data_IF_011253186314
#
_entry.id   IF_011253186314
#
_cell.length_a   1.000
_cell.length_b   1.000
_cell.length_c   1.000
_cell.angle_alpha   90.00
_cell.angle_beta   90.00
_cell.angle_gamma   90.00
#
_symmetry.space_group_name_H-M   'P 1'
#
loop_
_entity.id
_entity.type
_entity.pdbx_description
1 polymer ?
#
# COMPACT_ATOMS: atom_id res chain seq x y z
N UNK A 1 6.78 -16.82 -29.52
CA UNK A 1 6.69 -15.39 -29.64
C UNK A 1 7.60 -14.34 -29.17
N UNK A 2 8.57 -15.04 -28.46
CA UNK A 2 9.53 -14.27 -27.84
C UNK A 2 10.63 -14.18 -29.20
N UNK A 3 11.00 -15.23 -29.62
CA UNK A 3 11.74 -15.34 -30.99
C UNK A 3 11.57 -14.43 -32.15
N UNK A 4 10.83 -14.54 -32.71
CA UNK A 4 10.30 -13.47 -33.49
C UNK A 4 10.07 -11.83 -33.26
N UNK A 5 9.73 -11.86 -32.15
CA UNK A 5 10.06 -10.20 -31.31
C UNK A 5 11.70 -10.22 -31.19
N UNK A 6 12.72 -10.74 -30.87
CA UNK A 6 13.71 -10.72 -30.59
C UNK A 6 14.58 -10.36 -32.02
N UNK A 7 14.25 -11.36 -33.19
CA UNK A 7 14.47 -10.82 -34.65
C UNK A 7 14.13 -9.88 -35.33
N UNK A 8 12.71 -9.87 -35.09
CA UNK A 8 12.38 -7.66 -35.19
C UNK A 8 13.26 -7.05 -34.65
N UNK A 9 13.58 -6.84 -33.17
CA UNK A 9 14.34 -5.85 -32.74
C UNK A 9 15.74 -6.13 -33.36
N UNK A 10 16.44 -6.61 -33.51
CA UNK A 10 17.78 -6.90 -34.25
C UNK A 10 17.73 -5.82 -35.48
N UNK A 11 16.92 -6.92 -36.52
CA UNK A 11 16.64 -6.05 -37.76
C UNK A 11 16.05 -5.10 -37.73
N UNK A 12 15.14 -4.28 -37.24
CA UNK A 12 14.90 -2.70 -36.58
C UNK A 12 14.78 -2.24 -35.66
N UNK A 13 15.73 -2.05 -35.02
CA UNK A 13 15.62 -1.63 -33.52
C UNK A 13 14.88 -0.37 -33.01
N UNK A 14 14.71 0.52 -34.70
CA UNK A 14 13.64 2.32 -34.41
C UNK A 14 12.52 1.92 -34.50
N UNK A 15 11.79 0.82 -35.48
CA UNK A 15 10.50 0.64 -35.56
C UNK A 15 9.89 -0.32 -34.35
N UNK A 16 10.63 -1.09 -33.90
CA UNK A 16 10.18 -1.70 -32.39
C UNK A 16 10.38 -1.08 -31.26
N UNK A 17 11.20 0.31 -31.42
CA UNK A 17 11.15 0.94 -30.15
C UNK A 17 10.12 2.36 -30.20
N UNK A 18 9.89 2.77 -31.48
CA UNK A 18 8.73 3.61 -31.65
C UNK A 18 7.19 2.60 -31.41
N UNK A 19 7.27 1.45 -31.71
CA UNK A 19 5.98 0.61 -31.67
C UNK A 19 5.73 0.61 -29.90
N UNK A 20 6.94 -0.01 -29.18
CA UNK A 20 7.15 -0.06 -28.04
C UNK A 20 6.29 0.83 -27.59
N UNK A 21 7.39 2.12 -27.22
CA UNK A 21 6.81 3.18 -26.51
C UNK A 21 5.12 3.84 -27.20
N UNK A 22 4.89 3.62 -28.71
CA UNK A 22 3.02 3.95 -29.00
C UNK A 22 2.48 3.38 -28.16
N UNK A 23 2.83 1.80 -27.98
CA UNK A 23 1.83 1.07 -27.02
C UNK A 23 2.17 1.55 -25.69
N UNK A 24 2.83 1.72 -24.82
CA UNK A 24 3.14 2.59 -23.83
C UNK A 24 2.47 3.20 -23.44
N UNK A 25 2.13 4.61 -24.22
CA UNK A 25 1.83 5.88 -24.41
C UNK A 25 -0.16 5.66 -24.44
N UNK A 26 -0.62 4.58 -25.18
CA UNK A 26 -1.49 4.20 -25.44
C UNK A 26 -1.78 3.52 -24.15
N UNK A 27 -1.46 3.25 -23.19
CA UNK A 27 -1.47 2.38 -21.65
C UNK A 27 -1.72 3.60 -20.89
N UNK A 28 -0.73 4.32 -21.06
CA UNK A 28 -0.78 5.89 -20.02
C UNK A 28 -2.15 6.57 -20.51
N UNK A 29 -2.72 6.69 -21.31
CA UNK A 29 -3.44 7.43 -21.87
C UNK A 29 -4.85 6.56 -21.13
N UNK A 30 -5.05 5.22 -21.71
CA UNK A 30 -6.08 4.38 -21.09
C UNK A 30 -6.18 4.13 -19.82
N UNK A 31 -5.15 3.77 -18.84
CA UNK A 31 -5.36 3.58 -17.22
C UNK A 31 -4.36 4.45 -16.24
N UNK A 32 -3.84 5.10 -16.98
CA UNK A 32 -3.04 5.94 -15.94
C UNK A 32 -3.05 7.12 -15.74
N UNK A 33 -3.83 7.74 -17.03
CA UNK A 33 -4.09 9.78 -17.16
C UNK A 33 -4.55 9.96 -15.84
N UNK A 34 -5.74 9.71 -15.79
CA UNK A 34 -7.08 9.86 -14.85
C UNK A 34 -6.62 9.81 -13.88
N UNK A 35 -6.05 8.93 -13.28
CA UNK A 35 -5.37 8.47 -11.90
C UNK A 35 -4.03 9.40 -11.56
N UNK A 36 -3.36 9.79 -12.62
CA UNK A 36 -1.65 10.62 -12.88
C UNK A 36 -2.22 11.72 -12.36
N UNK A 37 -3.26 12.43 -12.81
CA UNK A 37 -4.11 13.85 -12.51
C UNK A 37 -3.76 13.98 -11.00
N UNK A 38 -4.87 13.17 -10.12
CA UNK A 38 -4.35 12.98 -8.86
C UNK A 38 -2.93 13.04 -8.05
N UNK A 39 -2.28 12.08 -8.40
CA UNK A 39 -0.88 11.78 -7.98
C UNK A 39 0.15 12.66 -8.26
N UNK A 40 0.03 12.81 -9.47
CA UNK A 40 1.02 14.58 -9.57
C UNK A 40 1.41 15.24 -9.28
N UNK A 41 0.03 15.91 -8.53
CA UNK A 41 -0.42 17.24 -7.61
C UNK A 41 0.31 16.84 -6.51
N UNK A 42 -0.01 15.80 -5.75
CA UNK A 42 0.33 15.18 -4.60
C UNK A 42 1.63 15.01 -4.62
N UNK A 43 2.59 14.51 -5.81
CA UNK A 43 3.72 14.53 -5.56
C UNK A 43 4.23 15.96 -5.67
N UNK A 44 3.85 16.94 -6.68
CA UNK A 44 4.18 18.19 -6.64
C UNK A 44 4.68 18.82 -5.41
N UNK A 45 3.15 18.90 -4.46
CA UNK A 45 2.87 19.41 -3.64
C UNK A 45 3.87 19.15 -2.25
N UNK A 46 4.58 17.34 -2.43
CA UNK A 46 5.48 17.41 -1.24
C UNK A 46 6.80 17.48 -1.71
N UNK A 47 7.13 17.45 -2.66
CA UNK A 47 8.48 18.12 -3.16
C UNK A 47 8.40 19.83 -2.96
N UNK A 48 7.57 20.04 -3.09
CA UNK A 48 7.77 21.88 -2.71
C UNK A 48 8.02 22.19 -1.47
N UNK A 49 7.22 21.13 -0.95
CA UNK A 49 7.17 21.00 0.89
C UNK A 49 9.17 21.20 1.05
N UNK A 50 9.51 19.86 0.88
CA UNK A 50 10.27 19.41 0.93
C UNK A 50 12.03 20.20 0.41
N UNK A 51 11.56 20.96 -0.55
CA UNK A 51 12.52 21.72 -1.16
C UNK A 51 12.42 22.87 0.14
N UNK A 52 11.24 23.30 0.51
CA UNK A 52 11.37 24.08 1.58
C UNK A 52 11.69 24.63 2.59
N UNK A 53 11.76 23.30 3.16
CA UNK A 53 12.35 22.65 4.18
C UNK A 53 13.98 22.51 4.31
N UNK A 54 14.42 22.30 3.21
CA UNK A 54 15.88 22.07 2.62
C UNK A 54 16.38 23.28 2.05
N UNK A 55 16.03 24.13 1.87
CA UNK A 55 16.43 25.95 1.50
C UNK A 55 16.15 26.59 3.15
N UNK A 56 15.70 26.57 3.60
CA UNK A 56 14.82 26.98 5.27
C UNK A 56 15.57 26.67 6.23
N UNK A 57 15.42 25.08 6.61
CA UNK A 57 15.93 24.66 7.72
C UNK A 57 16.80 23.46 7.22
N UNK A 58 17.37 23.61 6.43
CA UNK A 58 18.59 22.98 5.90
C UNK A 58 18.28 21.01 5.50
N UNK A 59 19.30 20.45 5.60
CA UNK A 59 19.17 18.71 5.45
C UNK A 59 18.74 17.98 5.83
N UNK A 60 19.12 18.43 7.55
CA UNK A 60 18.49 17.62 8.62
C UNK A 60 16.92 17.56 8.61
N UNK A 61 15.90 18.48 8.59
CA UNK A 61 14.90 19.11 8.46
C UNK A 61 14.14 18.30 7.29
N UNK A 62 14.64 18.24 6.15
CA UNK A 62 14.55 17.90 5.19
C UNK A 62 14.32 16.76 5.29
N UNK A 63 15.32 15.53 5.63
CA UNK A 63 15.30 14.16 5.68
C UNK A 63 14.25 13.68 6.91
N UNK A 64 14.38 14.28 7.75
CA UNK A 64 13.01 14.11 9.14
C UNK A 64 11.74 14.14 8.35
N UNK A 65 11.58 15.19 7.43
CA UNK A 65 9.86 14.94 6.62
C UNK A 65 10.28 13.83 5.70
N UNK A 66 11.31 13.18 5.32
CA UNK A 66 10.86 12.26 4.42
C UNK A 66 10.19 10.76 5.15
N UNK A 67 11.07 10.83 6.09
CA UNK A 67 10.87 9.56 6.97
C UNK A 67 11.83 9.23 8.21
N UNK A 68 10.67 8.87 9.73
CA UNK A 68 11.68 8.78 10.73
C UNK A 68 12.72 7.71 10.45
N UNK A 69 12.64 7.09 9.17
CA UNK A 69 13.76 5.59 8.94
C UNK A 69 14.82 6.60 8.77
N UNK A 70 15.36 7.81 8.15
CA UNK A 70 15.88 8.81 7.60
C UNK A 70 16.92 9.51 8.26
N UNK A 71 18.02 9.69 9.05
CA UNK A 71 18.62 10.65 9.59
C UNK A 71 19.96 11.04 8.85
N UNK A 72 20.68 12.01 9.21
CA UNK A 72 22.17 12.60 9.47
C UNK A 72 23.05 12.08 10.05
N UNK A 73 23.83 11.69 9.95
CA UNK A 73 25.07 11.68 10.94
C UNK A 73 25.09 12.61 11.15
N UNK A 74 26.13 12.88 12.63
CA UNK A 74 26.08 14.08 13.37
C UNK A 74 27.68 15.20 12.85
N UNK A 75 27.81 14.21 11.72
CA UNK A 75 28.81 14.94 11.06
C UNK A 75 28.81 15.57 9.86
N UNK A 76 27.74 15.64 9.79
CA UNK A 76 26.88 15.97 8.73
C UNK A 76 27.07 15.21 7.43
N UNK A 77 28.21 14.25 7.26
CA UNK A 77 28.64 13.76 5.79
C UNK A 77 28.29 12.48 5.45
N UNK A 78 27.27 11.76 6.27
CA UNK A 78 26.32 10.78 5.76
C UNK A 78 24.62 10.67 6.22
N UNK A 79 24.17 9.81 5.12
CA UNK A 79 22.78 9.70 5.50
C UNK A 79 22.81 8.29 5.79
N UNK A 80 22.38 7.85 7.13
CA UNK A 80 21.90 6.52 7.27
C UNK A 80 20.03 6.11 7.32
N UNK A 81 20.21 5.24 6.87
CA UNK A 81 18.83 4.78 6.60
C UNK A 81 18.89 3.36 7.27
N UNK A 82 17.80 3.44 8.09
CA UNK A 82 17.60 2.30 9.11
C UNK A 82 17.27 1.26 8.08
N UNK A 83 17.87 0.15 8.38
CA UNK A 83 17.50 -0.97 7.46
C UNK A 83 18.13 -2.53 7.75
N UNK A 84 17.29 -3.43 8.12
CA UNK A 84 17.81 -4.74 8.29
C UNK A 84 18.76 -5.24 7.61
N UNK A 85 19.52 -4.78 6.61
CA UNK A 85 20.42 -4.37 6.03
C UNK A 85 21.81 -3.58 5.98
N UNK A 86 23.36 -4.12 6.53
CA UNK A 86 24.05 -3.12 7.29
C UNK A 86 24.69 -3.28 5.21
N UNK A 87 24.72 -1.97 4.41
CA UNK A 87 25.16 -1.58 3.01
C UNK A 87 25.60 -0.22 3.45
N UNK A 88 26.74 0.32 2.65
CA UNK A 88 27.27 1.52 2.84
C UNK A 88 27.79 1.76 0.66
N UNK A 89 27.56 3.10 0.11
CA UNK A 89 27.79 3.44 -1.01
C UNK A 89 27.92 4.90 -0.76
N UNK A 90 28.98 5.42 -1.69
CA UNK A 90 29.23 7.23 -1.35
C UNK A 90 28.65 7.80 -2.78
N UNK A 91 28.41 9.30 -2.36
CA UNK A 91 27.49 9.61 -3.23
C UNK A 91 28.29 10.76 -3.69
N UNK A 92 29.36 9.97 -4.90
CA UNK A 92 30.47 10.86 -5.32
C UNK A 92 30.65 12.26 -6.15
N UNK A 93 30.40 13.01 -6.05
CA UNK A 93 29.84 14.69 -6.45
C UNK A 93 28.62 14.65 -7.40
N UNK A 94 27.66 13.48 -7.07
CA UNK A 94 26.28 13.28 -7.43
C UNK A 94 25.43 13.59 -6.80
N UNK A 95 25.77 13.51 -5.39
CA UNK A 95 24.12 13.67 -4.41
C UNK A 95 23.42 12.45 -4.49
N UNK A 96 22.88 12.46 -3.74
CA UNK A 96 20.97 11.33 -3.62
C UNK A 96 20.04 11.62 -3.86
N UNK A 97 19.31 11.28 -4.45
CA UNK A 97 18.12 11.23 -5.22
C UNK A 97 17.43 10.71 -4.50
N UNK A 98 16.64 11.87 -4.09
CA UNK A 98 15.13 11.66 -3.33
C UNK A 98 13.82 11.38 -4.18
N UNK A 99 12.96 10.48 -4.46
CA UNK A 99 12.11 9.74 -4.97
C UNK A 99 10.76 10.10 -4.54
N UNK A 100 9.60 10.39 -3.88
CA UNK A 100 8.48 10.42 -3.90
C UNK A 100 7.37 9.16 -4.70
N UNK A 101 6.63 8.61 -3.59
CA UNK A 101 5.94 7.51 -3.94
C UNK A 101 4.64 7.72 -3.61
N UNK A 102 3.67 7.46 -4.40
CA UNK A 102 2.80 7.06 -3.43
C UNK A 102 1.98 5.79 -2.78
N UNK A 103 2.60 4.59 -3.54
CA UNK A 103 2.54 3.56 -4.00
C UNK A 103 3.55 3.00 -2.96
N UNK A 104 4.57 3.76 -2.15
CA UNK A 104 5.54 2.93 -1.08
C UNK A 104 5.37 2.36 0.12
N UNK A 105 4.19 2.95 0.58
CA UNK A 105 3.63 3.41 2.09
C UNK A 105 4.02 1.56 2.88
N UNK A 106 4.20 1.19 3.40
CA UNK A 106 4.93 1.98 4.67
C UNK A 106 6.34 1.90 4.45
N UNK A 107 7.08 1.94 3.81
CA UNK A 107 8.66 1.60 3.85
C UNK A 107 9.43 2.22 2.63
N UNK A 108 10.19 2.80 2.55
CA UNK A 108 11.09 3.26 1.97
C UNK A 108 12.04 2.64 1.46
N UNK A 109 12.72 2.97 0.34
CA UNK A 109 13.62 1.48 -0.54
C UNK A 109 14.74 2.79 -0.75
N UNK A 110 16.03 1.71 -0.44
CA UNK A 110 17.09 2.71 -0.96
C UNK A 110 18.09 2.21 -2.16
N UNK A 111 18.03 2.43 -3.27
CA UNK A 111 18.72 1.43 -4.27
C UNK A 111 20.21 2.24 -4.74
N UNK A 112 21.32 1.31 -4.92
CA UNK A 112 22.42 1.84 -4.79
C UNK A 112 23.21 0.55 -5.47
N UNK A 113 24.04 1.33 -6.27
CA UNK A 113 25.13 0.28 -6.90
C UNK A 113 26.53 1.04 -7.22
N UNK A 114 27.46 0.47 -7.32
CA UNK A 114 29.12 1.39 -8.29
C UNK A 114 28.82 1.75 -8.92
N UNK A 115 29.05 2.96 -9.23
CA UNK A 115 29.29 3.46 -9.90
C UNK A 115 27.48 4.64 -10.50
N UNK A 116 26.80 3.86 -9.75
CA UNK A 116 25.60 4.83 -9.86
C UNK A 116 25.06 6.13 -8.77
N UNK A 117 24.17 7.00 -9.00
CA UNK A 117 23.73 7.89 -7.97
C UNK A 117 22.72 7.13 -6.98
N UNK A 118 23.00 6.97 -5.97
CA UNK A 118 22.10 6.77 -4.73
C UNK A 118 20.51 7.36 -4.91
N UNK A 119 19.60 6.41 -5.11
CA UNK A 119 18.26 6.82 -5.18
C UNK A 119 17.71 6.19 -3.56
N UNK A 120 16.81 6.98 -2.44
CA UNK A 120 16.13 7.15 -2.24
C UNK A 120 14.65 7.36 -2.04
N UNK A 121 13.49 6.07 -2.45
CA UNK A 121 12.49 6.04 -2.84
C UNK A 121 11.46 6.46 -1.46
N UNK A 122 10.61 7.46 -1.64
CA UNK A 122 10.25 7.47 0.39
C UNK A 122 8.60 7.66 -0.59
N UNK A 123 7.51 7.46 1.01
CA UNK A 123 6.27 7.37 0.67
C UNK A 123 6.05 8.69 1.16
N UNK A 124 5.12 9.56 0.10
CA UNK A 124 3.97 10.68 0.29
C UNK A 124 3.07 10.44 1.52
N UNK A 125 3.08 11.40 2.34
CA UNK A 125 2.58 11.32 3.51
C UNK A 125 0.99 11.91 3.03
N UNK A 126 -0.51 11.49 2.85
CA UNK A 126 -1.22 11.58 2.41
C UNK A 126 -2.03 12.64 3.37
N UNK A 127 -2.45 13.51 2.67
CA UNK A 127 -3.25 14.72 3.31
C UNK A 127 -4.22 14.46 4.12
N UNK A 128 -4.35 14.64 5.42
CA UNK A 128 -5.42 14.14 6.88
C UNK A 128 -6.54 14.54 6.14
N UNK A 129 -7.51 14.98 5.16
CA UNK A 129 -8.50 14.90 4.92
C UNK A 129 -9.15 13.77 4.24
N UNK A 130 -8.23 13.25 3.48
CA UNK A 130 -8.28 11.76 2.67
C UNK A 130 -8.09 10.33 3.69
N UNK A 131 -7.54 10.51 4.73
CA UNK A 131 -7.52 9.55 6.07
C UNK A 131 -8.36 9.74 6.79
N UNK A 132 -9.09 8.50 6.93
CA UNK A 132 -9.74 8.42 8.59
C UNK A 132 -8.71 8.31 10.12
N UNK A 133 -8.32 9.78 9.72
CA UNK A 133 -7.40 9.92 11.07
C UNK A 133 -6.26 9.49 11.18
N UNK A 134 -5.33 9.40 12.20
CA UNK A 134 -4.67 8.90 12.13
C UNK A 134 -4.91 7.46 12.35
N UNK A 135 -5.61 6.45 12.13
CA UNK A 135 -5.66 4.97 12.64
C UNK A 135 -4.84 4.71 13.74
N UNK A 136 -4.81 4.77 14.81
CA UNK A 136 -4.08 4.09 15.49
C UNK A 136 -3.51 2.59 15.47
N UNK A 137 -2.53 2.38 15.42
CA UNK A 137 -1.98 1.64 14.46
C UNK A 137 -2.30 0.36 14.99
N UNK A 138 -2.90 -0.59 14.60
CA UNK A 138 -3.98 -1.89 15.12
C UNK A 138 -2.79 -2.81 15.60
N UNK A 139 -3.04 -3.10 16.94
CA UNK A 139 -2.54 -4.10 17.74
C UNK A 139 -2.44 -5.73 17.09
N UNK A 140 -1.13 -6.28 17.44
CA UNK A 140 -1.00 -7.17 16.99
C UNK A 140 -1.92 -8.50 17.83
N UNK A 141 -2.58 -7.75 18.60
CA UNK A 141 -3.78 -8.31 19.26
C UNK A 141 -4.60 -8.49 18.44
N UNK A 142 -5.21 -7.22 17.65
CA UNK A 142 -6.29 -7.37 16.50
C UNK A 142 -6.19 -8.04 15.34
N UNK A 143 -4.49 -7.91 15.06
CA UNK A 143 -4.71 -8.74 13.95
C UNK A 143 -4.82 -10.18 14.19
N UNK A 144 -4.38 -10.86 15.23
CA UNK A 144 -3.90 -11.80 15.83
C UNK A 144 -5.68 -12.71 15.56
N UNK A 145 -6.23 -11.26 16.85
CA UNK A 145 -7.95 -11.92 16.27
C UNK A 145 -8.42 -12.16 14.94
N UNK A 146 -8.11 -11.11 13.91
CA UNK A 146 -8.53 -11.50 12.74
C UNK A 146 -8.34 -12.64 12.22
N UNK A 147 -6.80 -12.72 11.79
CA UNK A 147 -6.61 -14.11 11.57
C UNK A 147 -7.02 -15.38 12.17
N UNK A 148 -7.05 -14.91 13.56
CA UNK A 148 -7.79 -16.16 14.06
C UNK A 148 -8.96 -16.47 13.39
N UNK A 149 -9.89 -15.58 13.20
CA UNK A 149 -11.66 -15.25 12.65
C UNK A 149 -11.45 -15.76 11.32
N UNK A 150 -10.47 -15.65 10.44
CA UNK A 150 -10.13 -16.10 8.99
C UNK A 150 -9.99 -17.50 8.33
N UNK A 151 -9.13 -18.10 9.75
CA UNK A 151 -8.26 -19.42 9.90
C UNK A 151 -9.80 -20.61 10.57
N UNK A 152 -10.73 -20.47 9.42
CA UNK A 152 -12.10 -21.51 9.64
C UNK A 152 -13.03 -21.35 7.99
N UNK A 153 -12.77 -22.31 7.71
CA UNK A 153 -13.24 -22.58 6.14
C UNK A 153 -14.85 -22.21 5.71
N UNK A 154 -16.00 -22.12 6.83
CA UNK A 154 -16.98 -21.89 6.80
C UNK A 154 -17.30 -20.14 6.70
N UNK A 155 -16.23 -20.15 7.78
CA UNK A 155 -16.45 -18.95 7.95
C UNK A 155 -15.55 -17.58 6.80
N UNK A 156 -14.84 -18.48 5.84
CA UNK A 156 -14.44 -17.77 4.84
C UNK A 156 -15.71 -17.97 3.30
N UNK A 157 -16.60 -19.10 3.62
CA UNK A 157 -17.52 -19.23 2.61
C UNK A 157 -18.56 -18.33 3.30
N UNK A 158 -18.61 -18.06 4.09
CA UNK A 158 -19.77 -17.07 4.54
C UNK A 158 -19.39 -15.44 4.30
N UNK A 159 -18.02 -15.28 4.01
CA UNK A 159 -17.26 -13.70 4.06
C UNK A 159 -17.36 -13.89 2.56
N UNK A 160 -17.63 -14.97 1.47
CA UNK A 160 -17.55 -15.11 0.06
C UNK A 160 -18.81 -14.49 -0.74
N UNK A 161 -19.56 -14.91 0.39
CA UNK A 161 -21.64 -14.60 0.38
C UNK A 161 -21.51 -13.27 0.53
N UNK A 162 -21.14 -12.45 1.62
CA UNK A 162 -21.38 -11.00 1.93
C UNK A 162 -20.12 -10.05 1.25
N UNK A 163 -19.07 -10.71 0.12
CA UNK A 163 -18.76 -9.74 -0.35
C UNK A 163 -19.71 -9.67 -1.78
N UNK A 164 -20.62 -10.40 -1.88
CA UNK A 164 -21.59 -9.80 -3.08
C UNK A 164 -22.64 -8.94 -2.34
N UNK A 165 -22.87 -8.57 -1.39
CA UNK A 165 -23.86 -7.54 -0.66
C UNK A 165 -24.01 -8.72 0.31
N UNK A 166 -25.28 -7.66 1.23
CA UNK A 166 -25.53 -7.78 2.66
C UNK A 166 -26.73 -8.64 2.38
N UNK A 167 -26.73 -9.74 3.65
CA UNK A 167 -27.17 -10.64 4.50
C UNK A 167 -27.76 -11.03 5.15
N UNK A 168 -29.06 -11.65 5.53
CA UNK A 168 -29.47 -11.90 6.67
C UNK A 168 -28.96 -13.59 7.43
N UNK A 169 -28.67 -13.66 8.50
CA UNK A 169 -28.16 -15.14 9.09
C UNK A 169 -29.52 -15.95 8.36
N UNK A 170 -30.80 -15.77 8.26
CA UNK A 170 -31.74 -16.94 7.54
C UNK A 170 -31.35 -17.18 6.23
N UNK A 171 -30.94 -16.08 5.78
CA UNK A 171 -30.38 -16.05 4.05
C UNK A 171 -28.86 -17.25 3.80
N UNK A 172 -28.22 -16.95 4.95
CA UNK A 172 -26.85 -17.47 5.14
C UNK A 172 -27.06 -18.91 5.45
N UNK A 173 -27.72 -19.34 6.46
CA UNK A 173 -28.15 -20.49 7.01
C UNK A 173 -28.82 -21.32 5.84
N UNK A 174 -29.37 -21.06 4.73
CA UNK A 174 -30.10 -21.61 3.60
C UNK A 174 -29.39 -21.70 2.28
N UNK A 175 -28.20 -20.69 2.31
CA UNK A 175 -27.00 -21.02 0.94
C UNK A 175 -26.10 -21.49 1.38
N UNK A 176 -25.76 -22.04 2.70
CA UNK A 176 -24.93 -23.02 2.98
C UNK A 176 -25.16 -24.49 3.66
N UNK A 177 -26.46 -24.92 3.91
CA UNK A 177 -27.45 -25.38 4.48
C UNK A 177 -26.61 -25.81 5.84
N UNK A 178 -26.51 -24.52 6.44
CA UNK A 178 -26.51 -24.54 7.98
C UNK A 178 -27.41 -24.36 9.08
N UNK A 179 -27.48 -24.77 10.65
CA UNK A 179 -28.28 -24.31 11.15
C UNK A 179 -28.10 -22.97 11.44
N UNK A 180 -29.52 -22.00 11.76
CA UNK A 180 -29.80 -20.54 12.37
C UNK A 180 -28.37 -20.10 13.04
N UNK A 181 -28.25 -21.03 14.43
CA UNK A 181 -27.21 -20.75 15.62
C UNK A 181 -25.76 -21.35 15.52
N UNK A 182 -25.58 -22.09 13.98
CA UNK A 182 -24.39 -22.33 13.83
C UNK A 182 -23.96 -20.87 13.01
N UNK A 183 -24.81 -20.43 11.90
CA UNK A 183 -24.40 -19.17 11.06
C UNK A 183 -24.19 -17.96 11.68
N UNK A 184 -24.79 -17.82 13.20
CA UNK A 184 -25.09 -16.66 14.00
C UNK A 184 -23.46 -16.96 14.88
N UNK A 185 -23.33 -17.86 15.34
CA UNK A 185 -21.96 -18.21 16.23
C UNK A 185 -20.80 -17.61 15.17
N UNK A 186 -20.83 -18.06 13.95
CA UNK A 186 -19.78 -17.50 12.95
C UNK A 186 -19.60 -16.02 12.51
N UNK A 187 -21.11 -15.17 11.98
CA UNK A 187 -20.81 -13.73 12.07
C UNK A 187 -20.49 -13.53 13.73
N UNK A 188 -21.23 -14.11 14.62
CA UNK A 188 -20.47 -13.12 16.09
C UNK A 188 -18.83 -12.84 15.94
N UNK A 189 -18.04 -14.12 15.90
CA UNK A 189 -16.55 -14.57 15.62
C UNK A 189 -16.32 -13.15 14.90
N UNK A 190 -16.52 -13.46 13.44
CA UNK A 190 -16.10 -12.43 12.25
C UNK A 190 -17.04 -11.06 12.80
N UNK A 191 -17.52 -10.33 13.68
CA UNK A 191 -18.05 -9.46 13.78
C UNK A 191 -16.98 -9.08 15.41
N UNK A 192 -16.94 -9.51 16.41
CA UNK A 192 -16.19 -9.43 17.24
C UNK A 192 -14.71 -9.00 16.84
N UNK A 193 -13.94 -9.87 15.50
CA UNK A 193 -12.74 -9.38 15.03
C UNK A 193 -13.08 -7.97 14.00
N UNK A 194 -14.29 -7.20 14.12
CA UNK A 194 -14.09 -6.42 13.37
C UNK A 194 -14.51 -6.26 11.91
N UNK A 195 -14.67 -7.66 11.37
CA UNK A 195 -14.44 -7.92 10.16
C UNK A 195 -15.55 -7.68 9.41
N UNK A 196 -17.21 -7.76 10.13
CA UNK A 196 -18.48 -7.66 9.81
C UNK A 196 -18.89 -6.12 10.41
N UNK A 197 -19.96 -5.48 9.34
CA UNK A 197 -20.86 -4.59 10.47
C UNK A 197 -22.15 -5.48 10.48
N UNK A 198 -23.44 -4.80 11.44
CA UNK A 198 -24.32 -5.84 11.29
C UNK A 198 -25.36 -4.41 11.55
N UNK A 199 -26.16 -4.56 10.76
CA UNK A 199 -27.47 -3.12 10.77
C UNK A 199 -28.62 -3.92 10.50
N UNK A 200 -29.68 -3.25 11.89
CA UNK A 200 -31.31 -3.32 11.25
C UNK A 200 -31.82 -3.00 10.43
N UNK A 201 -32.81 -3.77 9.44
CA UNK A 201 -33.42 -3.47 8.70
C UNK A 201 -34.72 -3.91 8.79
N UNK A 202 -35.90 -3.07 9.12
CA UNK A 202 -37.31 -3.30 9.80
C UNK A 202 -36.89 -4.29 10.85
N UNK A 203 -37.67 -5.70 10.56
CA UNK A 203 -37.92 -6.94 11.21
C UNK A 203 -36.49 -7.48 11.40
N UNK A 204 -35.31 -7.68 10.26
CA UNK A 204 -34.38 -8.28 9.98
C UNK A 204 -32.89 -7.65 10.09
N UNK A 205 -32.05 -8.60 10.53
CA UNK A 205 -30.41 -8.02 10.74
C UNK A 205 -29.39 -8.32 9.43
N UNK A 206 -29.48 -7.36 8.70
CA UNK A 206 -28.55 -7.53 7.88
C UNK A 206 -27.15 -7.47 8.36
N UNK A 207 -26.29 -8.45 7.93
CA UNK A 207 -24.76 -8.63 8.02
C UNK A 207 -24.02 -8.03 6.32
N UNK A 208 -23.15 -6.98 6.64
CA UNK A 208 -22.73 -6.98 5.77
C UNK A 208 -20.61 -6.30 5.90
N UNK A 209 -20.00 -7.13 4.95
CA UNK A 209 -18.54 -6.90 5.05
C UNK A 209 -17.93 -5.89 5.07
N UNK A 210 -17.29 -5.99 6.26
CA UNK A 210 -16.20 -4.71 6.09
C UNK A 210 -15.21 -4.54 5.27
N UNK A 211 -15.14 -4.39 3.74
CA UNK A 211 -14.27 -4.59 3.23
C UNK A 211 -13.21 -3.30 3.34
N UNK A 212 -12.86 -2.64 3.66
CA UNK A 212 -11.86 -1.70 4.31
C UNK A 212 -10.86 -2.41 5.57
N UNK A 213 -11.55 -3.44 6.24
CA UNK A 213 -11.14 -4.14 7.20
C UNK A 213 -10.20 -5.16 6.73
N UNK A 214 -11.16 -5.93 5.99
CA UNK A 214 -9.98 -7.08 5.33
C UNK A 214 -9.23 -6.45 3.91
N UNK A 215 -9.56 -5.76 3.82
CA UNK A 215 -8.45 -5.19 2.67
C UNK A 215 -7.05 -4.53 3.27
N UNK A 216 -7.08 -3.99 4.15
CA UNK A 216 -6.07 -3.56 5.41
C UNK A 216 -5.46 -4.65 6.14
N UNK A 217 -5.74 -5.70 5.84
CA UNK A 217 -5.20 -6.63 6.85
C UNK A 217 -4.01 -7.21 6.83
N UNK A 218 -3.24 -7.31 5.13
CA UNK A 218 -2.33 -7.54 4.62
C UNK A 218 -0.77 -6.60 5.00
N UNK A 219 -1.56 -5.22 5.21
CA UNK A 219 -0.91 -3.98 5.60
C UNK A 219 -0.57 -3.88 7.21
N UNK A 220 -1.80 -4.31 7.93
CA UNK A 220 -1.97 -4.36 9.34
C UNK A 220 -0.97 -5.25 9.95
N UNK A 221 -1.27 -7.00 9.09
CA UNK A 221 -0.08 -7.30 9.76
C UNK A 221 1.06 -7.12 9.70
N UNK A 222 1.56 -6.65 8.09
CA UNK A 222 3.08 -6.41 8.21
C UNK A 222 3.73 -5.29 9.05
N UNK A 223 2.99 -3.87 9.09
CA UNK A 223 3.21 -3.37 10.61
C UNK A 223 2.96 -3.82 11.57
N UNK A 224 2.44 -4.80 12.21
CA UNK A 224 2.52 -5.57 13.53
C UNK A 224 3.59 -6.23 13.27
N UNK A 225 4.23 -6.44 12.67
CA UNK A 225 5.30 -7.89 12.98
C UNK A 225 6.81 -6.77 12.70
N UNK A 226 6.52 -5.57 11.94
CA UNK A 226 7.76 -4.59 12.49
C UNK A 226 7.97 -3.75 12.52
N UNK A 227 7.24 -4.06 13.83
CA UNK A 227 7.32 -3.25 14.90
C UNK A 227 8.46 -3.61 16.26
#
# INVERSE_FOLDING_TARGET
MQEAFAERLLADPAAVRARVRHTLEQCGEAFFDAAWADVAVRLATDLRLKNDLLKRQGIGAALASVSDAVTLAPDGDCIVVDKLQDKATAAHGTGVTFIPSVFGRPHLVAVHAPGWQPVVQYPVVQNPTDEPGPAEPVSLETVTLRLEALAHPVRLRLLRTLARGPHTNRELAHAWDLTPPEVSRHLAALRRAGLLTARRDGRYVRHTLDLPAVTALGADLLAAVLR
#
